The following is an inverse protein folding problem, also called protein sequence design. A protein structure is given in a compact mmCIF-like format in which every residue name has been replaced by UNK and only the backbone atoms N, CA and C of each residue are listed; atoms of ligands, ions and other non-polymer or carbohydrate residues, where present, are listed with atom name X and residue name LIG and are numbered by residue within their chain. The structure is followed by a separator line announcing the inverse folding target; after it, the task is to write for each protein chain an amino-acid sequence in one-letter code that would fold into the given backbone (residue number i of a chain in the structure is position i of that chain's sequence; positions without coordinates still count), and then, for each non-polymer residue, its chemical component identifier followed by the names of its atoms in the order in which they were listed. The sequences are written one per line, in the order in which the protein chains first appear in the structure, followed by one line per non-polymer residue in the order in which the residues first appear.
data_IF_376086453096
#
_entry.id   IF_376086453096
#
_cell.length_a   1.000
_cell.length_b   1.000
_cell.length_c   1.000
_cell.angle_alpha   90.00
_cell.angle_beta   90.00
_cell.angle_gamma   90.00
#
_symmetry.space_group_name_H-M   'P 1'
#
loop_
_entity.id
_entity.type
_entity.pdbx_description
1 polymer ?
#
# COMPACT_ATOMS: atom_id res chain seq x y z
N UNK A 1 -10.56 42.30 -9.19
CA UNK A 1 -10.41 42.28 -7.72
C UNK A 1 -9.95 41.62 -6.71
N UNK A 2 -8.80 41.72 -6.58
CA UNK A 2 -7.06 40.78 -5.71
C UNK A 2 -7.76 40.32 -4.32
N UNK A 3 -7.58 39.10 -3.99
CA UNK A 3 -7.24 38.88 -3.32
C UNK A 3 -6.34 39.38 -2.69
N UNK A 4 -6.86 40.15 -0.93
CA UNK A 4 -6.46 40.11 -0.38
C UNK A 4 -5.52 39.61 1.03
N UNK A 5 -4.90 38.21 1.08
CA UNK A 5 -4.51 37.52 1.65
C UNK A 5 -4.33 37.96 3.03
N UNK A 6 -4.14 37.70 4.34
CA UNK A 6 -3.87 38.39 5.52
C UNK A 6 -2.98 37.17 6.24
N UNK A 7 -1.85 37.41 6.93
CA UNK A 7 -1.24 36.56 7.68
C UNK A 7 -1.80 35.43 7.77
N UNK A 8 -2.53 35.45 8.67
CA UNK A 8 -2.95 34.28 9.72
C UNK A 8 -4.35 33.42 8.48
N UNK A 9 -4.88 34.33 7.67
CA UNK A 9 -5.54 33.28 7.14
C UNK A 9 -4.78 32.41 6.09
N UNK A 10 -3.41 33.49 5.48
CA UNK A 10 -2.56 32.09 4.92
C UNK A 10 -2.13 31.10 5.50
N UNK A 11 -1.46 31.58 6.87
CA UNK A 11 -1.26 30.68 7.84
C UNK A 11 -2.19 29.22 8.09
N UNK A 12 -3.22 29.78 8.29
CA UNK A 12 -4.34 28.96 8.09
C UNK A 12 -4.73 27.57 7.57
N UNK A 13 -4.21 28.24 6.23
CA UNK A 13 -4.78 27.45 4.99
C UNK A 13 -3.16 26.76 4.94
N UNK A 14 -2.20 26.99 4.99
CA UNK A 14 -0.99 26.36 5.07
C UNK A 14 -1.18 25.08 6.48
N UNK A 15 -1.64 25.73 7.47
CA UNK A 15 -2.14 24.38 8.68
C UNK A 15 -2.53 23.41 8.05
N UNK A 16 -3.98 23.78 7.34
CA UNK A 16 -5.04 22.66 6.53
C UNK A 16 -4.44 22.07 5.65
N UNK A 17 -3.18 22.60 4.90
CA UNK A 17 -2.78 21.62 3.73
C UNK A 17 -1.97 20.49 4.31
N UNK A 18 -1.02 21.22 5.51
CA UNK A 18 -0.37 19.24 6.74
C UNK A 18 -1.19 18.51 6.93
N UNK A 19 -2.82 18.91 7.02
CA UNK A 19 -3.61 18.22 7.96
C UNK A 19 -3.98 17.10 6.82
N UNK A 20 -3.84 17.35 5.79
CA UNK A 20 -4.15 15.98 4.50
C UNK A 20 -3.13 15.13 4.43
N UNK A 21 -3.98 13.94 5.10
CA UNK A 21 -3.33 13.10 5.17
C UNK A 21 -3.70 12.09 3.31
N UNK A 22 -2.40 12.23 2.77
CA UNK A 22 -2.40 11.49 1.35
C UNK A 22 -2.05 10.25 2.28
N UNK A 23 -3.21 9.68 2.04
CA UNK A 23 -2.69 8.02 1.75
C UNK A 23 -2.54 7.61 0.80
N UNK A 24 -0.87 7.29 0.79
CA UNK A 24 -0.16 6.88 0.13
C UNK A 24 -0.76 5.28 0.41
N UNK A 25 -1.40 4.54 -0.60
CA UNK A 25 -1.65 3.54 -0.82
C UNK A 25 -0.11 2.30 -1.12
N UNK A 26 0.47 1.92 -0.22
CA UNK A 26 1.35 0.79 -0.54
C UNK A 26 0.95 -0.54 -1.34
N UNK A 27 1.32 -0.53 -2.68
CA UNK A 27 1.27 -2.18 -3.41
C UNK A 27 2.24 -2.69 -3.19
N UNK A 28 1.81 -3.96 -2.38
CA UNK A 28 3.03 -5.41 -2.06
C UNK A 28 2.33 -5.97 -2.97
N UNK A 29 3.22 -5.83 -3.91
CA UNK A 29 3.24 -6.75 -5.47
C UNK A 29 3.73 -8.48 -5.00
N UNK A 30 3.03 -9.28 -5.08
CA UNK A 30 3.27 -11.01 -4.57
C UNK A 30 4.39 -11.37 -5.78
N UNK A 31 4.46 -10.63 -7.19
CA UNK A 31 5.15 -11.28 -7.69
C UNK A 31 6.90 -10.74 -7.59
N UNK A 32 7.05 -9.62 -6.65
CA UNK A 32 8.21 -9.06 -6.02
C UNK A 32 8.39 -10.08 -5.08
N UNK A 33 8.16 -10.69 -4.70
CA UNK A 33 8.02 -11.50 -3.45
C UNK A 33 8.24 -13.04 -3.91
N UNK A 34 8.23 -13.28 -5.53
CA UNK A 34 8.68 -14.30 -5.65
C UNK A 34 7.13 -15.21 -6.15
N UNK A 35 6.40 -14.90 -6.22
CA UNK A 35 4.89 -15.79 -7.16
C UNK A 35 5.37 -15.65 -8.01
N UNK A 36 4.96 -16.67 -8.45
CA UNK A 36 4.75 -17.33 -10.17
C UNK A 36 3.31 -17.76 -10.21
N UNK A 37 2.78 -17.29 -11.32
CA UNK A 37 1.92 -17.94 -12.19
C UNK A 37 1.38 -19.06 -12.50
N UNK A 38 2.01 -20.23 -12.37
CA UNK A 38 1.78 -21.05 -12.25
C UNK A 38 1.44 -22.15 -11.07
N UNK A 39 0.60 -23.19 -11.72
CA UNK A 39 0.00 -24.25 -10.65
C UNK A 39 0.75 -25.58 -10.30
N UNK A 40 2.26 -25.76 -10.41
CA UNK A 40 2.78 -26.49 -9.73
C UNK A 40 3.94 -25.69 -8.85
N UNK A 41 4.00 -24.28 -8.58
CA UNK A 41 4.86 -23.21 -7.56
C UNK A 41 3.99 -23.11 -6.96
N UNK A 42 4.06 -23.33 -5.19
CA UNK A 42 3.99 -22.93 -3.96
C UNK A 42 3.84 -21.58 -4.14
N UNK A 43 2.79 -20.78 -3.90
CA UNK A 43 3.43 -19.41 -3.39
C UNK A 43 2.91 -18.55 -2.06
N UNK A 44 2.81 -19.99 -1.39
CA UNK A 44 2.86 -19.56 -0.06
C UNK A 44 4.03 -19.11 0.82
N UNK A 45 5.24 -18.83 0.82
CA UNK A 45 6.13 -18.16 1.48
C UNK A 45 5.86 -16.63 0.90
N UNK A 46 6.07 -16.40 -0.84
CA UNK A 46 5.84 -15.45 -1.14
C UNK A 46 4.68 -14.30 -0.72
N UNK A 47 3.42 -15.19 -0.48
CA UNK A 47 2.59 -14.40 0.01
C UNK A 47 2.56 -13.87 1.57
N UNK A 48 2.95 -15.14 2.27
CA UNK A 48 3.39 -14.80 3.58
C UNK A 48 4.33 -13.32 3.79
N UNK A 49 5.39 -13.17 2.91
CA UNK A 49 6.28 -12.48 3.03
C UNK A 49 6.01 -10.91 2.86
N UNK A 50 4.59 -11.04 1.72
CA UNK A 50 4.00 -9.51 1.29
C UNK A 50 3.08 -9.16 2.11
N UNK A 51 2.84 -10.10 2.74
CA UNK A 51 1.79 -9.95 4.11
C UNK A 51 2.09 -9.20 5.22
N UNK A 52 2.97 -10.10 5.73
CA UNK A 52 3.91 -9.34 6.85
C UNK A 52 4.60 -7.94 6.44
N UNK A 53 5.12 -8.00 5.90
CA UNK A 53 5.83 -6.35 5.05
C UNK A 53 4.39 -5.03 4.68
N UNK A 54 3.13 -5.81 4.25
CA UNK A 54 1.99 -5.16 4.49
C UNK A 54 1.27 -4.67 6.14
N UNK A 55 1.55 -5.61 6.67
CA UNK A 55 1.11 -5.52 7.91
C UNK A 55 2.27 -4.23 8.82
N UNK A 56 3.35 -4.37 8.34
CA UNK A 56 4.51 -3.42 9.01
C UNK A 56 4.58 -2.54 8.41
N UNK A 57 3.98 -1.89 7.32
CA UNK A 57 3.23 -0.42 6.54
C UNK A 57 2.68 0.43 7.89
N UNK A 58 3.58 1.63 7.95
CA UNK A 58 2.70 2.56 8.81
C UNK A 58 1.62 3.41 7.98
N UNK A 59 1.69 2.93 6.92
CA UNK A 59 0.14 3.36 6.16
C UNK A 59 -0.82 2.31 5.37
N UNK A 60 -1.74 3.17 5.02
CA UNK A 60 -3.03 1.93 4.37
C UNK A 60 -2.20 0.87 3.45
N UNK A 61 -2.48 0.14 2.99
CA UNK A 61 -1.93 -0.85 2.23
C UNK A 61 -2.66 -2.11 1.44
N UNK A 62 -1.92 -2.29 0.20
CA UNK A 62 -2.65 -3.27 -0.30
C UNK A 62 -1.54 -4.89 -1.10
N UNK A 63 -2.36 -5.58 -0.38
CA UNK A 63 -1.57 -6.94 -0.61
C UNK A 63 -1.92 -7.58 -2.18
N UNK A 64 -1.61 -7.37 -3.13
CA UNK A 64 -1.86 -7.45 -4.56
C UNK A 64 -1.28 -9.08 -5.23
N UNK A 65 -2.34 -9.62 -5.92
CA UNK A 65 -1.89 -10.73 -6.52
C UNK A 65 -2.54 -10.70 -8.00
N UNK A 66 -1.43 -10.39 -8.58
CA UNK A 66 -1.96 -10.33 -10.19
C UNK A 66 -3.08 -11.56 -10.85
N UNK A 67 -3.52 -11.27 -11.70
CA UNK A 67 -4.33 -12.20 -12.52
C UNK A 67 -3.51 -13.87 -12.93
N UNK A 68 -4.04 -14.53 -12.67
CA UNK A 68 -3.40 -15.49 -12.88
C UNK A 68 -3.58 -17.02 -12.31
N UNK A 69 -3.29 -18.30 -12.56
CA UNK A 69 -3.30 -19.35 -11.15
C UNK A 69 -2.18 -19.92 -10.97
N UNK A 70 -2.59 -20.02 -9.10
CA UNK A 70 -1.24 -19.95 -8.21
C UNK A 70 -1.86 -21.61 -7.32
N UNK A 71 -0.42 -21.77 -7.14
CA UNK A 71 -0.65 -23.17 -6.13
C UNK A 71 -0.86 -22.85 -4.93
N UNK A 72 -1.37 -22.98 -3.93
CA UNK A 72 -1.40 -22.39 -2.24
C UNK A 72 -1.64 -23.59 -1.87
N UNK A 73 -0.06 -23.60 -0.52
CA UNK A 73 -0.27 -24.35 0.45
C UNK A 73 -1.35 -23.83 1.49
N UNK A 74 -1.45 -24.50 2.79
CA UNK A 74 -1.79 -24.19 4.09
C UNK A 74 -1.29 -22.85 4.78
N UNK A 75 -1.60 -21.61 4.75
CA UNK A 75 -0.85 -20.38 5.66
C UNK A 75 -1.67 -20.13 6.95
N UNK A 76 -0.52 -20.07 8.15
CA UNK A 76 -1.23 -19.30 9.35
C UNK A 76 -0.43 -17.95 8.96
N UNK A 77 -1.41 -17.24 9.21
CA UNK A 77 -1.03 -15.73 9.27
C UNK A 77 -1.39 -15.15 10.80
#
# INVERSE_FOLDING_TARGET
MGLKLNITTTSLMLLLASAVEVSCDTIFDVTKYGAKADENINISQALLKAWGDACSSPVSSTVMIPDGTYALGQITI
#
